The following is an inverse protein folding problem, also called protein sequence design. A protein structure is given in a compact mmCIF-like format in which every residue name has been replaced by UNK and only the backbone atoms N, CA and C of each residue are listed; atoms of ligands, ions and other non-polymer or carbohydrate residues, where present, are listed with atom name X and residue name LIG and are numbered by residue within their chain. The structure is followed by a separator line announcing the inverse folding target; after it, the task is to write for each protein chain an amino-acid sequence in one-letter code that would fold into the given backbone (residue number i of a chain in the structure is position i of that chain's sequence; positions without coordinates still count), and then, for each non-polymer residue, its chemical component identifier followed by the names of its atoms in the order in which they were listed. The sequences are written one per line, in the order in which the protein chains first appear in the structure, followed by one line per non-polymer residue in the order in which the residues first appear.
data_IF_414852224387
#
_entry.id   IF_414852224387
#
_cell.length_a   1.000
_cell.length_b   1.000
_cell.length_c   1.000
_cell.angle_alpha   90.00
_cell.angle_beta   90.00
_cell.angle_gamma   90.00
#
_symmetry.space_group_name_H-M   'P 1'
#
loop_
_entity.id
_entity.type
_entity.pdbx_description
1 polymer ?
#
# COMPACT_ATOMS: atom_id res chain seq x y z
N UNK A 1 -5.34 26.56 -18.07
CA UNK A 1 -5.70 25.52 -17.26
C UNK A 1 -5.66 26.89 -15.96
N UNK A 2 -6.70 27.41 -14.94
CA UNK A 2 -6.68 28.55 -14.29
C UNK A 2 -5.49 28.84 -12.94
N UNK A 3 -5.09 27.42 -12.26
CA UNK A 3 -4.07 26.76 -12.26
C UNK A 3 -2.69 27.53 -12.59
N UNK A 4 -2.35 27.79 -13.77
CA UNK A 4 -1.17 28.70 -13.97
C UNK A 4 -0.70 30.03 -13.80
N UNK A 5 -2.14 30.77 -13.63
CA UNK A 5 -2.18 32.08 -13.43
C UNK A 5 -1.49 32.78 -12.31
N UNK A 6 -0.99 31.64 -11.02
CA UNK A 6 -0.63 32.48 -9.88
C UNK A 6 -1.92 32.81 -9.17
N UNK A 7 -1.37 33.37 -7.60
CA UNK A 7 -2.11 34.11 -7.12
C UNK A 7 -1.47 34.70 -6.16
N UNK A 8 -2.08 36.23 -6.22
CA UNK A 8 -1.86 37.14 -5.24
C UNK A 8 -1.44 36.61 -3.80
N UNK A 9 -0.70 37.07 -2.80
CA UNK A 9 -0.77 36.74 -1.48
C UNK A 9 -2.08 37.15 -0.76
N UNK A 10 -2.52 38.22 -0.94
CA UNK A 10 -3.65 38.57 0.04
C UNK A 10 -4.98 38.15 -0.26
N UNK A 11 -5.19 37.20 -0.99
CA UNK A 11 -6.03 36.34 -1.73
C UNK A 11 -5.90 35.67 -1.25
N UNK A 12 -4.81 34.68 -1.05
CA UNK A 12 -4.28 33.28 -0.03
C UNK A 12 -4.83 33.98 1.13
N UNK A 13 -4.94 35.04 1.64
CA UNK A 13 -5.61 35.44 3.14
C UNK A 13 -6.80 35.78 3.32
N UNK A 14 -7.01 35.99 2.41
CA UNK A 14 -8.79 36.25 2.04
C UNK A 14 -9.22 34.50 2.64
N UNK A 15 -8.86 33.96 1.38
CA UNK A 15 -9.30 32.39 1.43
C UNK A 15 -8.98 32.11 2.91
N UNK A 16 -7.80 32.23 3.39
CA UNK A 16 -7.70 31.49 4.73
C UNK A 16 -8.62 31.91 5.82
N UNK A 17 -8.99 33.42 5.48
CA UNK A 17 -9.95 34.00 6.76
C UNK A 17 -11.04 33.13 6.72
N UNK A 18 -11.87 32.98 5.76
CA UNK A 18 -13.09 31.85 5.25
C UNK A 18 -12.99 30.21 5.59
N UNK A 19 -11.80 29.94 6.60
CA UNK A 19 -11.36 28.58 6.70
C UNK A 19 -11.86 28.31 8.46
N UNK A 20 -12.93 26.82 8.74
CA UNK A 20 -13.42 27.25 10.30
C UNK A 20 -11.99 26.85 10.80
N UNK A 21 -11.44 26.10 10.69
CA UNK A 21 -10.20 25.68 11.40
C UNK A 21 -8.59 26.58 10.89
N UNK A 22 -8.85 28.05 11.31
CA UNK A 22 -7.68 28.69 11.26
C UNK A 22 -6.95 28.66 12.48
N UNK A 23 -6.15 27.16 13.10
CA UNK A 23 -5.43 27.69 14.14
C UNK A 23 -4.29 27.25 14.07
N UNK A 24 -3.46 27.41 12.36
CA UNK A 24 -2.33 27.19 12.16
C UNK A 24 -1.47 28.50 11.65
N UNK A 25 -0.44 29.17 11.68
CA UNK A 25 0.47 30.21 10.84
C UNK A 25 0.46 29.70 9.47
N UNK A 26 -0.30 30.39 8.75
CA UNK A 26 -0.41 30.63 7.48
C UNK A 26 0.90 30.86 6.25
N UNK A 27 1.43 32.18 7.38
CA UNK A 27 3.17 31.97 6.26
C UNK A 27 4.02 30.95 7.10
N UNK A 28 3.78 29.96 8.59
CA UNK A 28 4.75 28.78 8.32
C UNK A 28 4.79 27.75 7.38
N UNK A 29 3.21 27.85 6.96
CA UNK A 29 2.86 27.07 5.79
C UNK A 29 3.68 27.11 4.45
N UNK A 30 3.47 28.80 4.08
CA UNK A 30 3.40 29.17 2.97
C UNK A 30 5.30 28.53 3.06
N UNK A 31 6.25 29.55 3.67
CA UNK A 31 7.44 29.24 3.79
C UNK A 31 7.84 27.84 3.78
N UNK A 32 7.09 26.73 4.22
CA UNK A 32 7.48 25.16 4.11
C UNK A 32 7.20 24.71 2.98
N UNK A 33 6.07 25.00 1.93
CA UNK A 33 5.80 24.56 0.75
C UNK A 33 6.83 25.45 0.14
N UNK A 34 7.30 26.53 -0.19
CA UNK A 34 8.35 27.10 -0.87
C UNK A 34 9.72 26.07 -0.81
N UNK A 35 9.90 26.47 0.72
CA UNK A 35 11.42 25.44 1.27
C UNK A 35 11.21 23.53 0.31
N UNK A 36 9.88 23.13 0.35
CA UNK A 36 9.61 22.12 -0.59
C UNK A 36 9.85 21.90 -2.30
N UNK A 37 9.57 23.21 -2.55
CA UNK A 37 9.74 23.36 -3.66
C UNK A 37 8.32 22.75 -4.63
N UNK A 38 7.50 22.90 -3.58
CA UNK A 38 5.81 22.79 -4.02
C UNK A 38 5.31 24.08 -4.87
N UNK A 39 5.50 25.19 -4.21
CA UNK A 39 5.09 26.67 -4.93
C UNK A 39 6.66 27.41 -5.69
N UNK A 40 5.78 28.14 -6.01
CA UNK A 40 7.45 29.63 -6.17
C UNK A 40 6.79 30.71 -6.29
N UNK A 41 6.94 31.64 -5.85
CA UNK A 41 6.81 33.26 -6.13
C UNK A 41 7.47 33.60 -7.59
N UNK A 42 6.52 34.03 -8.55
CA UNK A 42 6.85 34.52 -9.73
C UNK A 42 6.80 36.43 -9.24
N UNK A 43 6.88 37.23 -10.23
CA UNK A 43 7.22 38.59 -9.94
C UNK A 43 7.30 39.47 -8.59
N UNK A 44 7.66 38.59 -7.83
CA UNK A 44 7.90 39.18 -6.40
C UNK A 44 6.50 39.36 -5.24
N UNK A 45 5.52 38.75 -6.32
CA UNK A 45 3.97 38.91 -5.28
C UNK A 45 2.95 37.50 -5.96
N UNK A 46 3.67 36.93 -6.72
CA UNK A 46 2.58 35.64 -7.62
C UNK A 46 2.36 34.15 -7.30
N UNK A 47 1.88 34.17 -6.12
CA UNK A 47 2.12 32.29 -5.40
C UNK A 47 1.77 31.68 -6.82
N UNK A 48 2.64 30.22 -7.06
CA UNK A 48 2.42 29.40 -8.25
C UNK A 48 2.90 28.33 -7.45
N UNK A 49 1.62 27.13 -7.83
CA UNK A 49 2.29 25.99 -7.72
C UNK A 49 3.06 25.17 -8.80
N UNK A 50 4.34 24.40 -8.27
CA UNK A 50 5.44 24.13 -9.42
C UNK A 50 4.29 22.97 -10.08
N UNK A 51 5.51 22.14 -11.31
CA UNK A 51 5.02 20.93 -12.04
C UNK A 51 4.68 19.67 -10.54
N UNK A 52 5.85 19.86 -9.50
CA UNK A 52 5.75 18.90 -8.69
C UNK A 52 4.60 19.22 -7.82
N UNK A 53 4.62 21.02 -6.95
CA UNK A 53 3.31 20.64 -6.43
C UNK A 53 1.63 20.59 -6.54
N UNK A 54 1.42 20.77 -8.46
CA UNK A 54 0.54 19.84 -8.64
C UNK A 54 -0.13 18.50 -8.93
N UNK A 55 1.52 17.91 -9.14
CA UNK A 55 1.57 16.54 -8.95
C UNK A 55 0.80 16.08 -8.05
N UNK A 56 1.86 16.68 -6.66
CA UNK A 56 1.37 16.31 -5.63
C UNK A 56 0.04 16.40 -4.99
N UNK A 57 -0.53 17.95 -5.69
CA UNK A 57 -2.04 18.14 -4.85
C UNK A 57 -2.94 17.21 -5.89
N UNK A 58 -2.31 16.91 -6.51
CA UNK A 58 -3.49 15.48 -7.91
C UNK A 58 -3.51 14.30 -7.80
N UNK A 59 -2.30 13.63 -6.46
CA UNK A 59 -2.50 12.86 -5.72
C UNK A 59 -2.95 11.89 -5.10
N UNK A 60 -3.86 12.99 -4.57
CA UNK A 60 -4.61 12.98 -3.32
C UNK A 60 -4.29 12.14 -1.59
N UNK A 61 -2.71 12.11 -1.74
CA UNK A 61 -1.70 12.02 -1.47
C UNK A 61 -1.26 12.62 0.19
N UNK A 62 -0.92 12.76 1.33
CA UNK A 62 -0.47 13.83 2.24
C UNK A 62 0.88 14.17 1.54
N UNK A 63 1.26 15.50 1.78
CA UNK A 63 2.49 16.04 1.43
C UNK A 63 3.41 15.10 1.93
N UNK A 64 3.86 14.90 3.09
CA UNK A 64 4.84 13.55 3.65
C UNK A 64 5.02 12.27 3.32
N UNK A 65 3.45 11.88 2.69
CA UNK A 65 3.63 10.48 1.62
C UNK A 65 4.27 10.60 0.55
N UNK A 66 3.99 11.91 0.08
CA UNK A 66 4.14 11.93 -1.49
C UNK A 66 5.89 12.17 -1.29
N UNK A 67 6.35 12.53 -0.41
CA UNK A 67 7.86 13.13 -0.37
C UNK A 67 8.63 12.00 -0.16
N UNK A 68 8.02 11.12 0.46
CA UNK A 68 8.59 9.28 1.01
C UNK A 68 8.68 8.90 -0.40
N UNK A 69 7.56 8.89 -1.39
CA UNK A 69 7.81 8.52 -2.81
C UNK A 69 8.07 8.94 -3.52
N UNK A 70 8.93 10.16 -3.67
CA UNK A 70 9.80 10.91 -3.94
C UNK A 70 10.94 10.85 -4.09
N UNK A 71 11.41 10.06 -2.69
CA UNK A 71 12.67 9.75 -2.23
C UNK A 71 13.15 8.40 -2.89
N UNK A 72 11.86 7.81 -2.30
CA UNK A 72 12.42 6.16 -2.79
C UNK A 72 12.55 6.20 -4.23
N UNK A 73 11.89 6.57 -5.04
CA UNK A 73 12.21 6.84 -6.61
C UNK A 73 13.19 7.25 -6.88
N UNK A 74 14.02 8.87 -6.11
CA UNK A 74 15.62 9.40 -6.36
C UNK A 74 16.38 8.26 -5.86
N UNK A 75 16.28 7.39 -5.11
CA UNK A 75 17.77 7.19 -4.43
C UNK A 75 17.27 5.37 -5.10
N UNK A 76 16.41 5.21 -5.56
CA UNK A 76 16.44 3.90 -6.53
C UNK A 76 16.26 2.94 -5.40
N UNK A 77 14.96 2.96 -4.33
CA UNK A 77 14.97 2.04 -3.50
C UNK A 77 14.49 0.47 -3.79
N UNK A 78 13.33 0.92 -4.53
CA UNK A 78 12.18 0.33 -4.92
C UNK A 78 11.88 0.42 -6.64
N UNK A 79 11.01 -0.64 -6.65
CA UNK A 79 9.97 -0.55 -7.82
C UNK A 79 8.87 0.04 -7.74
N UNK A 80 8.26 0.46 -8.38
CA UNK A 80 6.68 1.60 -8.87
C UNK A 80 6.08 0.43 -8.17
N UNK A 81 5.91 -0.73 -8.61
CA UNK A 81 4.87 -1.69 -8.22
C UNK A 81 5.07 -1.78 -6.66
N UNK A 82 6.33 -2.07 -5.94
CA UNK A 82 6.35 -1.95 -4.48
C UNK A 82 6.09 -0.91 -3.61
N UNK A 83 6.49 0.24 -4.13
CA UNK A 83 5.61 1.83 -3.87
C UNK A 83 4.37 1.56 -3.66
N UNK A 84 3.56 0.90 -4.73
CA UNK A 84 2.15 1.27 -4.85
C UNK A 84 1.47 0.16 -3.67
N UNK A 85 1.66 -1.11 -3.68
CA UNK A 85 1.78 -1.81 -2.62
C UNK A 85 1.86 -1.50 -1.01
N UNK A 86 3.11 -0.53 -1.12
CA UNK A 86 2.48 -0.22 0.47
C UNK A 86 2.09 1.21 0.88
N UNK A 87 1.13 1.42 -0.14
CA UNK A 87 0.38 2.81 -0.24
C UNK A 87 -0.86 2.46 0.84
N UNK A 88 -1.60 1.05 0.67
CA UNK A 88 -2.86 1.30 1.41
C UNK A 88 -2.74 -0.52 1.28
N UNK A 89 -2.59 -1.09 2.70
CA UNK A 89 -2.44 -2.55 3.31
C UNK A 89 -3.68 -2.69 3.29
N UNK A 90 -4.03 -4.24 2.73
CA UNK A 90 -4.84 -5.25 2.70
C UNK A 90 -4.80 -5.89 4.47
N UNK A 91 -5.48 -5.56 5.15
CA UNK A 91 -5.77 -5.96 6.87
C UNK A 91 -6.33 -6.75 7.21
N UNK A 92 -7.50 -6.39 6.46
CA UNK A 92 -9.04 -7.71 6.56
C UNK A 92 -8.26 -9.45 6.08
N UNK A 93 -7.51 -10.04 6.36
CA UNK A 93 -7.12 -11.14 6.12
C UNK A 93 -7.48 -12.11 7.18
N UNK A 94 -8.06 -13.39 6.73
CA UNK A 94 -8.24 -14.50 8.37
C UNK A 94 -8.23 -15.63 7.74
N UNK A 95 -8.40 -16.63 8.51
CA UNK A 95 -7.73 -18.06 8.40
C UNK A 95 -9.36 -18.46 8.39
N UNK A 96 -9.35 -19.36 7.58
CA UNK A 96 -10.79 -20.39 7.35
C UNK A 96 -11.21 -20.66 8.79
N UNK A 97 -12.45 -21.24 9.04
CA UNK A 97 -12.89 -21.84 9.80
C UNK A 97 -12.66 -22.99 10.33
N UNK A 98 -12.11 -23.83 9.21
CA UNK A 98 -10.80 -25.33 9.39
C UNK A 98 -9.80 -25.22 10.05
N UNK A 99 -9.04 -23.93 9.75
CA UNK A 99 -7.86 -23.99 10.09
C UNK A 99 -7.96 -23.06 11.92
N UNK A 100 -8.88 -22.61 11.76
CA UNK A 100 -9.06 -22.11 13.50
C UNK A 100 -9.74 -22.87 14.31
N UNK A 101 -10.00 -23.77 13.97
CA UNK A 101 -10.64 -24.95 14.54
C UNK A 101 -9.41 -26.12 14.99
N UNK A 102 -8.63 -26.45 14.07
CA UNK A 102 -7.07 -27.16 14.03
C UNK A 102 -6.19 -26.53 14.86
N UNK A 103 -6.03 -24.37 15.19
CA UNK A 103 -5.66 -24.18 16.05
C UNK A 103 -6.04 -24.39 17.15
N UNK A 104 -7.61 -24.38 17.53
CA UNK A 104 -8.12 -23.80 18.43
C UNK A 104 -8.22 -25.22 19.55
N UNK A 105 -8.07 -26.52 18.80
CA UNK A 105 -8.02 -27.64 19.62
C UNK A 105 -6.14 -27.60 20.36
N UNK A 106 -5.22 -27.65 19.75
CA UNK A 106 -4.01 -27.36 20.20
C UNK A 106 -3.49 -25.82 21.29
N UNK A 107 -4.56 -24.91 21.34
CA UNK A 107 -4.11 -23.36 21.94
C UNK A 107 -4.67 -23.35 23.00
N UNK A 108 -5.03 -24.50 23.99
CA UNK A 108 -5.18 -24.57 25.24
C UNK A 108 -5.21 -23.60 26.09
N UNK A 109 -4.53 -22.83 25.94
CA UNK A 109 -3.87 -21.34 26.94
C UNK A 109 -4.49 -20.19 26.82
N UNK A 110 -5.26 -19.55 25.63
CA UNK A 110 -5.54 -18.14 25.28
C UNK A 110 -7.12 -18.32 24.86
N UNK A 111 -7.93 -17.87 25.90
CA UNK A 111 -9.47 -18.29 25.52
C UNK A 111 -9.77 -16.94 24.59
N UNK A 112 -8.96 -16.57 23.84
CA UNK A 112 -9.02 -15.42 22.82
C UNK A 112 -8.02 -15.81 21.87
N UNK A 113 -7.59 -16.59 20.78
CA UNK A 113 -7.03 -16.61 19.26
C UNK A 113 -7.39 -15.55 18.32
N UNK A 114 -6.74 -14.58 17.50
CA UNK A 114 -7.55 -13.78 16.47
C UNK A 114 -6.67 -14.78 15.41
N UNK A 115 -8.10 -14.54 14.45
CA UNK A 115 -8.36 -15.62 13.29
C UNK A 115 -7.17 -14.51 12.21
N UNK A 116 -7.10 -13.17 12.44
CA UNK A 116 -6.50 -12.82 11.48
C UNK A 116 -5.17 -13.36 10.95
N UNK A 117 -4.73 -13.20 10.00
CA UNK A 117 -3.62 -14.02 9.67
C UNK A 117 -2.21 -13.30 9.63
N UNK A 118 -1.96 -12.30 9.93
CA UNK A 118 -1.26 -11.29 10.35
C UNK A 118 -0.80 -10.99 11.99
N UNK A 119 -2.04 -12.10 12.42
CA UNK A 119 -1.87 -11.57 13.91
C UNK A 119 -0.59 -12.34 14.22
N UNK A 120 -0.05 -11.66 15.56
CA UNK A 120 1.26 -12.23 16.12
C UNK A 120 1.26 -13.51 16.35
N UNK A 121 0.04 -13.91 16.94
CA UNK A 121 -0.07 -15.66 17.04
C UNK A 121 -0.27 -16.77 16.14
N UNK A 122 -0.61 -16.21 14.84
CA UNK A 122 -0.36 -16.41 13.41
C UNK A 122 0.56 -17.04 13.16
N UNK A 123 1.15 -15.67 13.35
CA UNK A 123 2.60 -15.27 13.05
C UNK A 123 3.86 -16.13 13.35
N UNK A 124 3.88 -16.85 14.59
CA UNK A 124 4.44 -17.61 15.71
C UNK A 124 4.57 -18.32 15.16
N UNK A 125 3.53 -19.22 14.38
CA UNK A 125 3.37 -20.73 14.09
C UNK A 125 4.25 -20.78 12.81
N UNK A 126 4.60 -19.74 12.11
CA UNK A 126 6.23 -19.75 10.60
C UNK A 126 7.32 -19.85 11.33
N UNK A 127 7.38 -20.15 12.48
CA UNK A 127 8.38 -20.85 12.80
C UNK A 127 8.56 -22.09 13.44
N UNK A 128 9.13 -23.06 12.55
CA UNK A 128 9.74 -24.11 12.05
C UNK A 128 9.85 -25.09 13.54
N UNK A 129 10.90 -24.25 14.20
CA UNK A 129 10.83 -24.72 16.03
C UNK A 129 9.63 -24.34 16.96
N UNK A 130 8.77 -23.83 16.43
CA UNK A 130 7.59 -24.01 16.96
C UNK A 130 6.65 -24.76 16.71
N UNK A 131 6.14 -25.33 15.69
CA UNK A 131 5.76 -25.93 15.14
C UNK A 131 6.13 -27.58 15.55
N UNK A 132 7.08 -27.99 15.06
CA UNK A 132 7.80 -29.49 15.58
C UNK A 132 7.83 -29.70 16.76
N UNK A 133 7.76 -28.79 17.72
CA UNK A 133 7.04 -28.78 19.35
C UNK A 133 5.97 -29.45 19.76
N UNK A 134 5.23 -29.29 18.64
CA UNK A 134 3.46 -30.00 19.02
C UNK A 134 3.38 -30.49 18.56
N UNK A 135 3.21 -32.33 18.71
CA UNK A 135 2.77 -33.27 18.55
C UNK A 135 1.74 -33.55 17.22
N UNK A 136 0.60 -32.48 17.95
CA UNK A 136 -0.59 -32.61 18.02
C UNK A 136 -1.55 -31.84 16.63
N UNK A 137 -0.55 -31.20 15.31
CA UNK A 137 -1.24 -30.68 15.05
C UNK A 137 -2.18 -31.67 13.55
N UNK A 138 -2.69 -31.40 12.83
CA UNK A 138 -3.22 -32.22 11.34
C UNK A 138 -2.35 -32.08 10.66
N UNK A 139 -1.74 -33.40 9.85
CA UNK A 139 -1.21 -33.35 9.15
C UNK A 139 -1.48 -32.16 7.65
N UNK A 140 -2.55 -32.10 7.51
CA UNK A 140 -2.98 -30.88 6.36
C UNK A 140 -2.64 -29.50 6.36
N UNK A 141 -2.99 -29.45 8.72
CA UNK A 141 -2.12 -28.03 8.69
C UNK A 141 -0.96 -28.04 8.81
N UNK A 142 -0.04 -28.65 8.85
CA UNK A 142 1.32 -28.64 8.66
C UNK A 142 1.58 -28.11 7.05
N UNK A 143 1.29 -28.40 6.40
CA UNK A 143 1.25 -28.71 5.11
C UNK A 143 0.70 -27.14 4.55
N UNK A 144 -0.66 -26.65 5.18
CA UNK A 144 -0.53 -25.23 4.83
C UNK A 144 0.91 -24.15 5.62
N UNK A 145 0.64 -24.57 6.87
CA UNK A 145 2.25 -23.87 7.60
C UNK A 145 3.50 -24.01 6.49
N UNK A 146 3.69 -24.73 5.86
CA UNK A 146 5.00 -25.04 5.18
C UNK A 146 4.47 -24.57 3.90
N UNK A 147 3.55 -24.31 3.11
CA UNK A 147 2.93 -23.31 1.95
C UNK A 147 3.27 -22.10 2.30
N UNK A 148 2.56 -21.77 3.41
CA UNK A 148 2.58 -20.57 3.48
C UNK A 148 4.10 -19.65 3.98
N UNK A 149 4.73 -20.36 4.80
CA UNK A 149 6.18 -20.39 5.10
C UNK A 149 7.25 -19.86 3.68
N UNK A 150 6.78 -21.35 2.55
CA UNK A 150 7.77 -20.95 1.44
C UNK A 150 6.95 -20.08 0.26
N UNK A 151 5.69 -19.78 0.24
CA UNK A 151 5.15 -18.81 -0.61
C UNK A 151 4.90 -16.99 -0.42
N UNK A 152 4.24 -16.93 1.29
CA UNK A 152 4.23 -15.91 1.95
C UNK A 152 5.26 -15.36 2.48
N UNK A 153 5.61 -16.18 3.62
CA UNK A 153 6.82 -15.68 4.38
C UNK A 153 8.10 -15.86 4.03
N UNK A 154 8.30 -15.71 2.70
CA UNK A 154 9.82 -16.14 2.58
C UNK A 154 10.87 -15.51 2.16
N UNK A 155 10.87 -14.72 2.92
CA UNK A 155 11.67 -13.25 3.10
C UNK A 155 13.13 -13.60 3.77
N UNK A 156 13.96 -13.01 3.71
CA UNK A 156 15.71 -13.06 4.52
C UNK A 156 15.26 -11.46 5.71
N UNK A 157 14.55 -11.10 6.09
CA UNK A 157 14.47 -10.53 7.06
C UNK A 157 14.71 -10.70 8.50
N UNK A 158 15.45 -10.15 9.16
CA UNK A 158 15.99 -10.19 10.65
C UNK A 158 14.77 -10.53 11.29
N UNK A 159 13.56 -10.08 10.75
CA UNK A 159 12.33 -9.89 12.10
C UNK A 159 11.37 -11.16 11.13
N UNK A 160 11.46 -11.74 10.04
CA UNK A 160 10.63 -12.34 9.60
C UNK A 160 10.30 -13.20 10.73
N UNK A 161 8.62 -14.20 10.93
CA UNK A 161 7.33 -13.63 9.99
C UNK A 161 6.92 -12.13 10.14
N UNK A 162 7.63 -11.52 11.21
CA UNK A 162 6.84 -10.11 11.68
C UNK A 162 7.03 -9.17 10.92
N UNK A 163 7.74 -8.98 10.02
CA UNK A 163 7.78 -8.25 9.07
C UNK A 163 7.36 -7.69 8.02
N UNK A 164 6.73 -6.74 7.28
CA UNK A 164 5.96 -6.25 5.84
C UNK A 164 5.24 -7.46 5.08
N UNK A 165 6.52 -8.47 4.56
CA UNK A 165 7.22 -8.78 3.04
C UNK A 165 5.97 -9.56 3.21
N UNK A 166 5.36 -10.45 4.19
CA UNK A 166 4.09 -11.90 4.09
C UNK A 166 3.19 -11.03 3.61
N UNK A 167 2.83 -9.82 4.30
CA UNK A 167 1.16 -9.00 4.02
C UNK A 167 1.91 -8.21 1.91
N UNK A 168 2.99 -7.70 2.07
CA UNK A 168 2.93 -7.99 0.39
C UNK A 168 3.30 -8.81 -0.53
N UNK A 169 3.66 -10.08 0.01
CA UNK A 169 3.66 -11.19 -1.24
C UNK A 169 2.69 -11.38 -1.06
N UNK A 170 1.69 -11.74 0.21
CA UNK A 170 0.04 -11.73 -0.43
C UNK A 170 -0.79 -11.10 -1.51
N UNK A 171 -0.64 -9.38 -0.85
CA UNK A 171 -0.93 -8.37 -1.98
C UNK A 171 -0.20 -8.36 -3.40
N UNK A 172 0.96 -9.19 -3.89
CA UNK A 172 1.56 -9.49 -4.77
C UNK A 172 0.56 -10.96 -5.78
N UNK A 173 0.29 -11.63 -4.86
CA UNK A 173 -0.34 -12.94 -5.09
C UNK A 173 -2.24 -12.39 -5.64
N UNK A 174 -2.52 -11.98 -4.79
CA UNK A 174 -3.44 -11.09 -5.33
C UNK A 174 -3.58 -10.13 -6.29
N UNK A 175 -2.59 -9.38 -6.96
CA UNK A 175 -2.73 -8.71 -7.71
C UNK A 175 -2.64 -9.18 -9.10
N UNK A 176 -1.70 -10.04 -9.04
CA UNK A 176 -1.16 -10.94 -9.85
C UNK A 176 -2.16 -11.64 -10.70
N UNK A 177 -2.66 -12.84 -9.62
CA UNK A 177 -4.32 -13.57 -9.97
C UNK A 177 -5.12 -12.23 -10.89
N UNK A 178 -5.14 -11.28 -10.38
CA UNK A 178 -6.28 -9.83 -11.27
C UNK A 178 -5.58 -9.88 -12.30
N UNK A 179 -4.71 -9.29 -12.99
CA UNK A 179 -3.52 -9.01 -13.83
C UNK A 179 -2.83 -9.89 -14.95
N UNK A 180 -2.59 -10.90 -14.18
CA UNK A 180 -2.01 -11.94 -15.31
C UNK A 180 -2.63 -12.82 -15.55
N UNK A 181 -3.71 -13.79 -14.32
CA UNK A 181 -4.68 -14.47 -14.77
C UNK A 181 -6.15 -14.19 -15.09
N UNK A 182 -6.35 -12.86 -15.05
CA UNK A 182 -7.71 -12.15 -15.29
C UNK A 182 -8.84 -12.78 -14.12
N UNK A 183 -8.22 -13.03 -13.21
CA UNK A 183 -9.37 -13.91 -12.55
C UNK A 183 -10.33 -12.64 -12.53
N UNK A 184 -11.49 -13.17 -11.54
CA UNK A 184 -12.91 -12.29 -11.34
C UNK A 184 -12.78 -12.54 -9.57
N UNK A 185 -13.17 -11.50 -8.95
CA UNK A 185 -13.28 -11.61 -7.74
C UNK A 185 -13.90 -12.20 -6.91
N UNK A 186 -14.63 -12.89 -7.53
CA UNK A 186 -15.08 -14.89 -6.87
C UNK A 186 -13.89 -15.42 -7.04
N UNK A 187 -13.32 -15.69 -8.08
CA UNK A 187 -12.26 -16.71 -8.31
C UNK A 187 -11.06 -16.53 -7.25
N UNK A 188 -10.69 -15.00 -7.26
CA UNK A 188 -9.33 -14.82 -6.22
C UNK A 188 -9.44 -15.24 -4.90
N UNK A 189 -11.23 -15.09 -4.74
CA UNK A 189 -11.46 -15.08 -2.92
C UNK A 189 -11.98 -17.15 -2.78
N UNK A 190 -11.79 -18.05 -4.11
CA UNK A 190 -12.11 -18.95 -3.73
C UNK A 190 -10.49 -19.48 -3.62
N UNK A 191 -9.72 -19.03 -4.71
CA UNK A 191 -8.40 -19.38 -4.73
C UNK A 191 -7.46 -19.12 -3.78
N UNK A 192 -7.83 -17.92 -2.61
CA UNK A 192 -7.20 -18.09 -1.69
C UNK A 192 -7.21 -18.88 -0.58
N UNK A 193 -8.74 -19.27 -0.19
CA UNK A 193 -9.20 -20.02 0.42
C UNK A 193 -9.25 -21.42 -0.26
N UNK A 194 -9.09 -21.72 -1.09
CA UNK A 194 -8.75 -23.55 -1.54
C UNK A 194 -7.31 -23.81 -1.76
N UNK A 195 -6.39 -22.52 -1.99
CA UNK A 195 -5.22 -22.59 -2.20
C UNK A 195 -4.29 -22.45 -1.00
N UNK A 196 -5.13 -21.13 -0.14
CA UNK A 196 -4.31 -21.25 1.27
C UNK A 196 -5.07 -21.45 2.29
N UNK A 197 -6.51 -21.64 2.29
CA UNK A 197 -7.33 -21.47 3.74
C UNK A 197 -6.70 -20.40 4.62
N UNK A 198 -6.97 -19.29 3.37
CA UNK A 198 -6.98 -17.75 3.70
C UNK A 198 -8.36 -17.36 3.38
N UNK A 199 -9.09 -16.62 4.21
CA UNK A 199 -10.23 -16.16 3.72
C UNK A 199 -10.13 -14.22 3.86
N UNK A 200 -10.54 -13.63 2.33
CA UNK A 200 -10.61 -12.14 3.02
C UNK A 200 -12.23 -12.12 2.03
N UNK A 201 -12.91 -11.38 2.68
CA UNK A 201 -14.20 -11.15 2.32
C UNK A 201 -14.27 -10.00 0.40
N UNK A 202 -15.19 -10.75 -0.29
CA UNK A 202 -15.44 -10.08 -1.50
C UNK A 202 -15.09 -8.15 -1.37
N UNK A 203 -15.51 -7.64 -0.81
CA UNK A 203 -15.61 -6.61 -0.17
C UNK A 203 -14.22 -5.64 -0.25
N UNK A 204 -13.69 -6.48 0.98
CA UNK A 204 -12.13 -6.04 1.17
C UNK A 204 -11.15 -6.27 -0.57
N UNK A 205 -11.48 -7.22 -1.11
CA UNK A 205 -10.64 -7.45 -1.99
C UNK A 205 -11.19 -5.77 -3.33
N UNK A 206 -12.69 -5.79 -3.28
CA UNK A 206 -12.68 -4.73 -3.75
C UNK A 206 -12.55 -3.99 -3.57
N UNK A 207 -12.52 -3.11 -2.13
CA UNK A 207 -12.13 -1.90 -1.91
C UNK A 207 -10.16 -2.09 -1.99
N UNK A 208 -9.65 -2.67 -1.93
CA UNK A 208 -8.16 -3.28 -1.74
C UNK A 208 -7.71 -2.84 -3.43
N UNK A 209 -8.71 -3.34 -4.42
CA UNK A 209 -8.10 -3.27 -5.85
C UNK A 209 -8.01 -2.29 -6.45
N UNK A 210 -9.59 -1.35 -6.09
CA UNK A 210 -9.45 -0.09 -5.90
C UNK A 210 -8.28 1.19 -5.66
N UNK A 211 -8.43 0.75 -4.49
CA UNK A 211 -7.06 1.16 -3.23
C UNK A 211 -5.89 1.31 -4.36
N UNK A 212 -5.79 0.08 -5.11
CA UNK A 212 -3.95 -0.15 -5.76
C UNK A 212 -4.27 0.97 -7.35
N UNK A 213 -5.91 1.07 -7.63
CA UNK A 213 -5.60 1.76 -8.92
C UNK A 213 -5.39 3.16 -8.18
N UNK A 214 -5.81 3.63 -7.37
CA UNK A 214 -5.49 5.08 -7.08
C UNK A 214 -4.15 5.01 -6.45
N UNK A 215 -3.18 4.27 -6.00
CA UNK A 215 -2.24 4.21 -5.74
C UNK A 215 -1.48 4.10 -6.90
N UNK A 216 -1.70 3.49 -7.75
CA UNK A 216 -0.87 3.54 -9.27
C UNK A 216 -1.45 5.08 -9.60
N UNK A 217 -2.64 5.59 -10.06
CA UNK A 217 -2.58 6.86 -10.83
C UNK A 217 -1.85 8.09 -9.69
N UNK A 218 -1.76 8.42 -7.97
CA UNK A 218 -1.04 8.84 -7.36
C UNK A 218 0.40 9.16 -7.71
N UNK A 219 1.02 7.55 -7.70
CA UNK A 219 2.54 7.59 -7.97
C UNK A 219 2.97 7.95 -9.85
N UNK A 220 2.02 7.65 -10.27
CA UNK A 220 2.06 8.18 -11.83
C UNK A 220 2.08 9.86 -11.85
N UNK A 221 1.43 10.01 -11.48
CA UNK A 221 0.85 11.88 -11.03
C UNK A 221 2.08 12.74 -10.14
N UNK A 222 2.55 11.82 -9.48
CA UNK A 222 4.10 12.70 -8.52
C UNK A 222 5.36 12.35 -9.62
N UNK A 223 5.19 10.64 -10.37
CA UNK A 223 6.10 10.60 -11.09
C UNK A 223 6.95 11.61 -12.29
N UNK A 224 5.68 12.24 -13.07
CA UNK A 224 5.34 13.28 -14.11
C UNK A 224 5.42 14.38 -13.39
N UNK A 225 5.64 15.03 -11.82
CA UNK A 225 6.43 16.05 -11.35
C UNK A 225 7.60 16.12 -11.60
N UNK A 226 8.46 14.86 -11.88
CA UNK A 226 9.85 14.96 -11.31
C UNK A 226 10.80 15.55 -12.74
N UNK A 227 11.25 16.46 -12.92
CA UNK A 227 12.37 16.43 -13.32
C UNK A 227 13.46 16.34 -13.82
N UNK A 228 13.76 14.78 -13.33
CA UNK A 228 15.20 13.77 -13.86
C UNK A 228 14.04 12.58 -12.89
N UNK A 229 14.06 12.04 -13.83
CA UNK A 229 13.65 10.53 -14.10
C UNK A 229 14.53 9.36 -14.16
N UNK A 230 15.00 8.41 -13.92
CA UNK A 230 15.36 7.25 -14.12
C UNK A 230 14.65 6.39 -15.00
N UNK A 231 15.60 6.18 -16.04
CA UNK A 231 15.04 5.17 -17.37
C UNK A 231 14.04 3.86 -17.09
N UNK A 232 14.73 3.36 -15.94
CA UNK A 232 14.10 2.15 -15.95
C UNK A 232 12.48 2.55 -15.27
N UNK A 233 12.75 3.49 -14.35
CA UNK A 233 11.30 4.06 -13.81
C UNK A 233 10.52 4.71 -15.13
N UNK A 234 10.55 5.13 -16.11
CA UNK A 234 10.13 5.78 -17.15
C UNK A 234 9.50 4.73 -17.79
N UNK A 235 9.99 3.39 -17.85
CA UNK A 235 9.51 2.17 -18.92
C UNK A 235 8.29 1.26 -17.45
N UNK A 236 8.34 1.19 -16.47
CA UNK A 236 7.35 1.14 -15.22
C UNK A 236 6.30 1.85 -15.12
N UNK A 237 6.60 3.26 -15.58
CA UNK A 237 5.44 4.10 -15.76
C UNK A 237 4.48 4.44 -17.08
N UNK A 238 5.24 3.34 -18.18
CA UNK A 238 4.32 3.06 -19.40
C UNK A 238 3.45 1.81 -19.07
N UNK A 239 3.66 1.15 -18.67
CA UNK A 239 2.79 -0.08 -18.16
C UNK A 239 1.48 0.22 -16.58
N UNK A 240 1.82 1.42 -15.83
CA UNK A 240 0.59 1.87 -14.99
C UNK A 240 -0.85 1.82 -15.96
N UNK A 241 -0.88 2.41 -17.16
CA UNK A 241 -2.25 2.60 -17.68
C UNK A 241 -3.04 1.22 -17.85
N UNK A 242 -1.67 0.35 -18.25
CA UNK A 242 -2.68 -0.68 -18.57
C UNK A 242 -2.54 -1.86 -18.01
N UNK A 243 -1.90 -1.71 -16.65
CA UNK A 243 -2.08 -2.38 -15.30
C UNK A 243 -3.44 -2.03 -14.83
N UNK A 244 -3.50 -0.78 -14.61
CA UNK A 244 -4.94 0.16 -14.45
C UNK A 244 -6.29 -0.32 -15.20
N UNK A 245 -6.02 -0.40 -15.96
CA UNK A 245 -7.40 -1.41 -16.71
C UNK A 245 -7.39 -2.56 -16.62
N UNK A 246 -6.07 -3.84 -16.59
CA UNK A 246 -6.37 -4.63 -16.01
C UNK A 246 -7.04 -4.88 -14.59
N UNK A 247 -6.81 -4.16 -13.68
CA UNK A 247 -7.40 -4.13 -12.27
C UNK A 247 -8.85 -4.01 -12.81
N UNK A 248 -8.88 -3.33 -13.64
CA UNK A 248 -10.76 -2.78 -13.62
C UNK A 248 -11.67 -3.49 -14.06
N UNK A 249 -10.81 -4.46 -14.90
CA UNK A 249 -12.11 -5.80 -15.74
C UNK A 249 -12.14 -7.17 -14.90
#
# INVERSE_FOLDING_TARGET
STYNEGVKKEKIYEFYNFLINSDYKLEAFLIKLLKLKLIQIENNSLYKPTLLGLAVAKSFLTVEKSLEIINSLKKKEKKIIDIVLELKALRNVYLTNKVVADLSKNYQRSKYFSNNFFSAAVLSLMDANYVKKRKTFSREFIEYIVKWTREIFNCDCKDSPYCECGRLNLERIILKLRIEDNFSIEEINNYLEEEYNILVFKGDIINYLESLIYSFESVFNISKGLLKLDSDYKKELLEIPEIIERIKN
#
